data_IF_342311051753
#
_entry.id   IF_342311051753
#
_cell.length_a   1.000
_cell.length_b   1.000
_cell.length_c   1.000
_cell.angle_alpha   90.00
_cell.angle_beta   90.00
_cell.angle_gamma   90.00
#
_symmetry.space_group_name_H-M   'P 1'
#
loop_
_entity.id
_entity.type
_entity.pdbx_description
1 polymer ?
#
# COMPACT_ATOMS: atom_id res chain seq x y z
N UNK A 1 -56.22 -40.76 -32.08
CA UNK A 1 -54.95 -39.93 -32.45
C UNK A 1 -53.80 -40.35 -31.59
N UNK A 2 -52.40 -40.14 -32.48
CA UNK A 2 -51.38 -40.16 -31.53
C UNK A 2 -51.05 -39.05 -30.47
N UNK A 3 -51.01 -39.62 -28.76
CA UNK A 3 -50.93 -38.19 -28.16
C UNK A 3 -49.48 -38.10 -28.09
N UNK A 4 -49.13 -36.72 -28.77
CA UNK A 4 -47.68 -36.23 -27.91
C UNK A 4 -47.30 -35.94 -26.59
N UNK A 5 -46.61 -36.43 -25.76
CA UNK A 5 -46.19 -36.13 -24.38
C UNK A 5 -45.25 -35.41 -23.89
N UNK A 6 -44.83 -34.21 -24.00
CA UNK A 6 -43.43 -33.80 -23.48
C UNK A 6 -43.51 -33.40 -22.41
N UNK A 7 -42.38 -33.84 -21.80
CA UNK A 7 -42.10 -33.80 -20.34
C UNK A 7 -41.08 -33.28 -20.01
N UNK A 8 -40.79 -32.36 -18.57
CA UNK A 8 -39.59 -31.66 -18.08
C UNK A 8 -39.34 -32.45 -17.05
N UNK A 9 -38.15 -32.18 -16.25
CA UNK A 9 -37.32 -32.75 -15.49
C UNK A 9 -37.95 -32.03 -13.90
N UNK A 10 -38.56 -30.60 -13.94
CA UNK A 10 -39.06 -29.71 -12.78
C UNK A 10 -40.23 -30.01 -12.80
N UNK A 11 -41.14 -30.68 -11.63
CA UNK A 11 -42.32 -31.24 -11.64
C UNK A 11 -43.08 -30.04 -10.65
N UNK A 12 -42.80 -29.35 -9.80
CA UNK A 12 -43.14 -28.36 -9.03
C UNK A 12 -43.36 -26.42 -9.43
N UNK A 13 -44.57 -26.21 -10.02
CA UNK A 13 -45.35 -25.03 -10.68
C UNK A 13 -44.60 -23.78 -9.92
N UNK A 14 -43.76 -24.03 -8.90
CA UNK A 14 -43.41 -23.13 -8.14
C UNK A 14 -42.20 -22.91 -8.44
N UNK A 15 -41.69 -23.94 -9.26
CA UNK A 15 -40.03 -23.26 -9.29
C UNK A 15 -40.02 -23.06 -10.79
N UNK A 16 -40.98 -22.95 -11.24
CA UNK A 16 -41.15 -22.47 -12.85
C UNK A 16 -41.57 -20.81 -13.57
N UNK A 17 -41.08 -20.47 -14.40
CA UNK A 17 -40.59 -19.71 -14.61
C UNK A 17 -41.98 -19.24 -16.09
N UNK A 18 -42.29 -18.06 -16.43
CA UNK A 18 -42.99 -18.20 -17.53
C UNK A 18 -42.13 -17.18 -18.69
N UNK A 19 -42.96 -17.10 -19.77
CA UNK A 19 -42.22 -16.75 -21.13
C UNK A 19 -40.47 -16.97 -21.60
N UNK A 20 -39.65 -17.58 -20.85
CA UNK A 20 -38.38 -18.06 -21.28
C UNK A 20 -38.30 -19.33 -22.23
N UNK A 21 -39.41 -19.73 -22.32
CA UNK A 21 -39.18 -20.49 -23.60
C UNK A 21 -40.32 -20.05 -24.77
N UNK A 22 -40.02 -20.50 -25.94
CA UNK A 22 -40.75 -20.52 -27.07
C UNK A 22 -41.10 -21.49 -27.93
N UNK A 23 -42.48 -21.59 -28.28
CA UNK A 23 -42.91 -22.78 -29.54
C UNK A 23 -43.60 -22.00 -30.34
N UNK A 24 -42.63 -22.79 -31.80
CA UNK A 24 -43.26 -21.70 -32.63
C UNK A 24 -43.02 -23.61 -33.94
N UNK A 25 -44.26 -23.29 -34.59
CA UNK A 25 -44.28 -24.19 -35.51
C UNK A 25 -43.47 -23.50 -36.99
N UNK A 26 -43.10 -24.33 -37.86
CA UNK A 26 -42.24 -24.34 -39.05
C UNK A 26 -43.64 -24.47 -40.15
N UNK A 27 -44.72 -25.10 -39.50
CA UNK A 27 -45.76 -25.08 -40.46
C UNK A 27 -45.59 -26.45 -41.76
N UNK A 28 -44.83 -27.46 -41.18
CA UNK A 28 -44.46 -28.05 -41.98
C UNK A 28 -44.83 -29.08 -41.22
N UNK A 29 -45.15 -29.72 -39.92
CA UNK A 29 -45.52 -30.67 -38.67
C UNK A 29 -44.63 -30.50 -37.77
N UNK A 30 -43.53 -29.46 -37.35
CA UNK A 30 -42.48 -29.59 -36.62
C UNK A 30 -42.49 -28.32 -35.66
N UNK A 31 -42.66 -28.56 -34.39
CA UNK A 31 -42.58 -27.67 -33.79
C UNK A 31 -41.49 -27.23 -32.94
N UNK A 32 -40.62 -26.45 -32.85
CA UNK A 32 -39.43 -25.54 -32.33
C UNK A 32 -39.48 -24.82 -31.38
N UNK A 33 -38.76 -25.91 -29.98
CA UNK A 33 -39.05 -25.60 -28.91
C UNK A 33 -37.76 -24.80 -28.49
N UNK A 34 -37.90 -23.56 -28.17
CA UNK A 34 -35.97 -22.29 -28.25
C UNK A 34 -36.35 -21.50 -27.06
N UNK A 35 -35.34 -21.62 -26.60
CA UNK A 35 -35.17 -19.96 -25.06
C UNK A 35 -35.60 -19.00 -25.91
N UNK A 36 -35.56 -18.22 -24.97
CA UNK A 36 -35.94 -16.87 -25.21
C UNK A 36 -34.54 -16.34 -25.04
N UNK A 37 -34.20 -15.29 -25.87
CA UNK A 37 -32.44 -14.65 -26.41
C UNK A 37 -32.79 -13.73 -24.40
N UNK A 38 -33.67 -13.44 -23.98
CA UNK A 38 -33.65 -12.71 -22.07
C UNK A 38 -34.43 -13.40 -21.65
N UNK A 39 -33.66 -14.36 -20.69
CA UNK A 39 -34.23 -15.18 -19.82
C UNK A 39 -34.20 -14.63 -18.49
N UNK A 40 -36.02 -14.31 -17.73
CA UNK A 40 -36.24 -13.50 -16.93
C UNK A 40 -36.92 -13.94 -15.97
N UNK A 41 -37.37 -13.81 -14.53
CA UNK A 41 -37.83 -14.04 -13.26
C UNK A 41 -36.81 -15.27 -12.84
N UNK A 42 -35.76 -15.66 -13.15
CA UNK A 42 -34.37 -16.57 -12.62
C UNK A 42 -34.51 -16.15 -10.98
N UNK A 43 -34.41 -17.08 -10.31
CA UNK A 43 -33.79 -16.62 -8.50
C UNK A 43 -32.00 -16.98 -8.21
N UNK A 44 -31.59 -18.15 -9.53
CA UNK A 44 -30.16 -18.22 -9.88
C UNK A 44 -29.52 -18.56 -11.53
N UNK A 45 -28.50 -18.79 -11.95
CA UNK A 45 -28.19 -19.96 -12.54
C UNK A 45 -27.36 -20.36 -12.26
N UNK A 46 -27.17 -21.35 -11.73
CA UNK A 46 -25.67 -22.27 -11.52
C UNK A 46 -25.05 -23.14 -12.48
N UNK A 47 -23.75 -23.25 -12.53
CA UNK A 47 -23.08 -24.10 -13.35
C UNK A 47 -21.83 -24.82 -12.39
N UNK A 48 -21.78 -26.10 -13.04
CA UNK A 48 -20.51 -26.87 -12.47
C UNK A 48 -19.90 -27.58 -13.22
N UNK A 49 -18.95 -27.29 -13.09
CA UNK A 49 -17.79 -27.85 -14.08
C UNK A 49 -17.54 -29.57 -13.64
N UNK A 50 -16.26 -30.19 -14.27
CA UNK A 50 -16.54 -31.81 -14.07
C UNK A 50 -15.48 -32.58 -13.22
N UNK A 51 -14.78 -30.98 -12.32
CA UNK A 51 -13.95 -30.94 -11.19
C UNK A 51 -14.72 -30.59 -10.10
N UNK A 52 -15.96 -30.16 -10.09
CA UNK A 52 -17.33 -30.01 -9.05
C UNK A 52 -16.53 -28.48 -9.05
N UNK A 53 -15.72 -27.57 -9.33
CA UNK A 53 -16.31 -25.87 -9.14
C UNK A 53 -17.68 -25.46 -9.71
N UNK A 54 -18.26 -24.71 -8.54
CA UNK A 54 -19.35 -24.03 -9.15
C UNK A 54 -19.48 -22.66 -9.84
N UNK A 55 -20.25 -22.08 -10.48
CA UNK A 55 -20.16 -20.70 -10.49
C UNK A 55 -22.14 -20.60 -10.14
N UNK A 56 -22.36 -19.28 -9.03
CA UNK A 56 -23.90 -19.29 -9.27
C UNK A 56 -23.87 -18.00 -9.44
N UNK A 57 -24.97 -17.48 -10.10
CA UNK A 57 -25.31 -15.91 -10.81
C UNK A 57 -26.70 -15.89 -10.32
N UNK A 58 -26.93 -14.89 -9.26
CA UNK A 58 -28.47 -14.30 -8.39
C UNK A 58 -28.34 -13.25 -8.20
N UNK A 59 -29.33 -12.27 -7.08
CA UNK A 59 -29.78 -11.34 -7.14
C UNK A 59 -28.74 -10.46 -6.33
N UNK A 60 -27.39 -11.30 -5.36
CA UNK A 60 -26.82 -10.83 -4.82
C UNK A 60 -25.35 -10.48 -6.10
N UNK A 61 -25.37 -11.34 -6.98
CA UNK A 61 -24.44 -10.90 -7.81
C UNK A 61 -23.86 -12.46 -8.47
N UNK A 62 -22.23 -12.76 -8.44
CA UNK A 62 -21.26 -13.80 -8.94
C UNK A 62 -20.55 -14.45 -8.20
N UNK A 63 -20.56 -15.60 -7.73
CA UNK A 63 -19.75 -16.19 -6.74
C UNK A 63 -19.57 -18.10 -7.78
N UNK A 64 -18.30 -18.24 -7.84
CA UNK A 64 -17.48 -18.96 -7.79
C UNK A 64 -16.81 -19.61 -6.52
N UNK A 65 -17.38 -20.87 -6.48
CA UNK A 65 -17.11 -21.83 -5.56
C UNK A 65 -16.26 -22.75 -5.64
N UNK A 66 -14.81 -22.97 -5.10
CA UNK A 66 -14.35 -24.24 -5.47
C UNK A 66 -14.46 -25.32 -4.84
N UNK A 67 -14.51 -26.30 -5.76
CA UNK A 67 -14.35 -27.91 -4.90
C UNK A 67 -13.68 -28.49 -4.49
N UNK A 68 -12.17 -27.60 -4.19
CA UNK A 68 -11.15 -27.88 -3.49
C UNK A 68 -11.38 -27.72 -1.65
N UNK A 69 -10.91 -28.67 -0.66
CA UNK A 69 -11.40 -28.32 0.61
C UNK A 69 -10.19 -27.04 1.00
N UNK A 70 -10.79 -26.14 1.52
CA UNK A 70 -10.43 -24.77 2.39
C UNK A 70 -10.05 -23.66 0.99
N UNK A 71 -10.09 -23.88 -0.07
CA UNK A 71 -10.38 -22.92 -0.99
C UNK A 71 -11.39 -22.01 -0.93
N UNK A 72 -11.26 -20.59 -0.84
CA UNK A 72 -11.82 -19.45 -0.53
C UNK A 72 -13.00 -18.92 -1.94
N UNK A 73 -13.84 -18.94 -1.74
CA UNK A 73 -15.00 -18.96 -2.90
C UNK A 73 -14.37 -16.93 -3.56
N UNK A 74 -14.53 -16.42 -4.91
CA UNK A 74 -14.53 -15.85 -5.79
C UNK A 74 -15.58 -15.66 -5.77
N UNK A 75 -15.55 -13.95 -5.15
CA UNK A 75 -17.48 -13.32 -5.78
C UNK A 75 -17.30 -11.26 -6.09
N UNK A 76 -18.06 -11.62 -7.22
CA UNK A 76 -18.72 -9.84 -7.11
C UNK A 76 -20.07 -9.91 -6.56
N UNK A 77 -20.42 -9.04 -5.59
CA UNK A 77 -21.66 -8.75 -4.75
C UNK A 77 -21.91 -7.73 -4.20
N UNK A 78 -22.74 -7.11 -4.26
CA UNK A 78 -23.33 -5.95 -3.15
C UNK A 78 -22.39 -5.56 -2.03
N UNK A 79 -21.58 -7.25 -1.25
CA UNK A 79 -20.72 -6.38 -0.36
C UNK A 79 -19.31 -5.78 -1.08
N UNK A 80 -19.38 -6.01 -2.75
CA UNK A 80 -17.75 -5.80 -3.40
C UNK A 80 -17.30 -6.93 -3.70
N UNK A 81 -15.78 -6.76 -3.79
CA UNK A 81 -14.88 -7.77 -4.84
C UNK A 81 -14.28 -8.83 -3.94
N UNK A 82 -14.57 -10.56 -3.47
CA UNK A 82 -13.38 -11.24 -3.08
C UNK A 82 -13.07 -11.94 -3.83
N UNK A 83 -11.94 -12.06 -4.36
CA UNK A 83 -10.35 -12.23 -4.46
C UNK A 83 -10.42 -13.95 -4.27
N UNK A 84 -10.91 -14.28 -3.27
CA UNK A 84 -10.78 -15.91 -2.74
C UNK A 84 -9.07 -15.72 -2.34
N UNK A 85 -8.77 -15.25 -1.48
CA UNK A 85 -7.09 -15.61 -1.95
C UNK A 85 -6.11 -15.61 -2.70
N UNK A 86 -7.17 -15.11 -3.95
CA UNK A 86 -5.93 -15.10 -5.43
C UNK A 86 -5.27 -14.08 -6.06
N UNK A 87 -4.13 -13.72 -6.50
CA UNK A 87 -3.59 -12.75 -7.28
C UNK A 87 -4.91 -12.28 -8.05
N UNK A 88 -5.12 -10.23 -8.22
CA UNK A 88 -5.86 -9.47 -9.17
C UNK A 88 -4.21 -9.70 -10.05
N UNK A 89 -4.55 -9.99 -11.31
CA UNK A 89 -3.11 -9.07 -12.50
C UNK A 89 -3.75 -8.78 -13.89
N UNK A 90 -3.26 -7.98 -14.03
CA UNK A 90 -3.26 -6.96 -15.19
C UNK A 90 -4.03 -5.88 -14.36
N UNK A 91 -4.38 -5.30 -13.66
CA UNK A 91 -4.41 -3.77 -13.00
C UNK A 91 -3.44 -3.07 -13.45
N UNK A 92 -4.47 -1.76 -14.50
CA UNK A 92 -3.74 -1.22 -14.81
C UNK A 92 -3.05 -0.16 -14.33
N UNK A 93 -1.88 1.19 -14.20
CA UNK A 93 -1.91 2.02 -13.40
C UNK A 93 -2.88 2.95 -13.15
N UNK A 94 -2.93 3.63 -11.99
CA UNK A 94 -3.75 4.47 -11.05
C UNK A 94 -3.88 5.48 -11.65
N UNK A 95 -4.46 5.77 -12.22
CA UNK A 95 -4.72 7.56 -12.84
C UNK A 95 -5.78 8.84 -12.31
N UNK A 96 -6.43 8.29 -11.27
CA UNK A 96 -7.34 9.05 -10.26
C UNK A 96 -7.52 7.94 -8.78
N UNK A 97 -7.50 9.18 -8.00
CA UNK A 97 -7.42 8.82 -6.71
C UNK A 97 -8.32 8.04 -5.95
N UNK A 98 -9.63 7.32 -7.04
CA UNK A 98 -10.55 6.04 -6.80
C UNK A 98 -9.90 4.87 -6.97
N UNK A 99 -8.75 4.81 -8.12
CA UNK A 99 -8.78 3.74 -8.86
C UNK A 99 -7.58 2.69 -7.63
N UNK A 100 -7.78 1.12 -8.06
CA UNK A 100 -6.82 0.48 -7.80
C UNK A 100 -5.51 0.87 -8.07
N UNK A 101 -4.25 0.75 -7.24
CA UNK A 101 -3.28 1.12 -7.68
C UNK A 101 -2.07 -0.62 -7.25
N UNK A 102 -1.90 -0.76 -8.49
CA UNK A 102 -0.60 -1.83 -8.65
C UNK A 102 0.32 -2.16 -7.95
N UNK A 103 0.87 -3.35 -7.93
CA UNK A 103 2.56 -3.55 -7.22
C UNK A 103 3.27 -2.61 -7.25
N UNK A 104 3.17 -2.52 -8.68
CA UNK A 104 4.54 -1.56 -9.69
C UNK A 104 4.67 -0.50 -9.14
N UNK A 105 3.71 0.46 -9.21
CA UNK A 105 3.34 1.81 -8.61
C UNK A 105 3.63 1.97 -6.97
N UNK A 106 2.97 0.91 -6.21
CA UNK A 106 3.20 0.79 -4.97
C UNK A 106 5.05 0.57 -4.72
N UNK A 107 5.28 0.03 -5.30
CA UNK A 107 7.09 -0.20 -5.19
C UNK A 107 7.86 0.88 -5.50
N UNK A 108 7.32 1.51 -6.36
CA UNK A 108 7.68 2.86 -7.28
C UNK A 108 7.99 4.75 -6.40
N UNK A 109 6.35 4.46 -5.37
CA UNK A 109 6.12 5.22 -4.24
C UNK A 109 6.95 4.67 -3.42
N UNK A 110 7.52 3.61 -3.08
CA UNK A 110 7.81 3.14 -1.59
C UNK A 110 9.96 3.57 -1.65
N UNK A 111 10.45 3.37 -3.05
CA UNK A 111 11.62 3.67 -3.41
C UNK A 111 11.53 5.22 -3.72
N UNK A 112 10.92 5.81 -4.05
CA UNK A 112 11.06 7.39 -3.90
C UNK A 112 10.56 7.98 -2.96
N UNK A 113 10.13 7.30 -2.12
CA UNK A 113 9.92 7.77 -0.47
C UNK A 113 11.61 7.53 0.21
N UNK A 114 11.57 6.10 0.01
CA UNK A 114 12.84 5.76 0.21
C UNK A 114 14.32 6.29 0.27
N UNK A 115 14.21 7.00 -0.92
CA UNK A 115 15.39 7.84 -1.86
C UNK A 115 14.81 8.98 -1.74
N UNK A 116 14.26 9.78 -1.71
CA UNK A 116 13.83 11.64 -1.53
C UNK A 116 13.78 11.85 -0.45
N UNK A 117 12.72 11.74 0.81
CA UNK A 117 12.16 12.27 1.42
C UNK A 117 12.65 12.01 2.80
N UNK A 118 12.96 11.33 3.15
CA UNK A 118 12.97 10.66 4.98
C UNK A 118 14.72 10.76 4.83
N UNK A 119 15.03 11.01 3.70
CA UNK A 119 17.19 11.56 4.08
C UNK A 119 17.06 13.18 4.66
N UNK A 120 15.82 13.79 5.17
CA UNK A 120 15.89 15.39 4.99
C UNK A 120 16.58 15.69 6.69
N UNK A 121 16.75 14.77 7.55
CA UNK A 121 16.79 14.84 9.00
C UNK A 121 18.71 14.94 8.80
N UNK A 122 18.99 16.41 8.85
CA UNK A 122 20.26 17.49 8.88
C UNK A 122 20.61 17.84 10.56
N UNK A 123 21.53 17.01 10.83
CA UNK A 123 22.08 17.52 11.99
C UNK A 123 22.94 18.12 11.90
N UNK A 124 23.27 19.42 12.20
CA UNK A 124 24.16 20.50 11.74
C UNK A 124 24.94 21.20 13.44
N UNK A 125 26.13 21.35 12.92
CA UNK A 125 26.35 21.90 14.48
C UNK A 125 26.20 23.45 14.24
N UNK A 126 25.22 24.18 15.17
CA UNK A 126 25.23 25.83 14.99
C UNK A 126 26.49 26.23 15.44
N UNK A 127 27.09 27.33 14.40
CA UNK A 127 28.20 27.85 14.90
C UNK A 127 27.24 29.65 15.17
N UNK A 128 27.57 29.97 16.77
CA UNK A 128 26.94 31.46 16.91
C UNK A 128 28.04 32.11 16.63
N UNK A 129 27.89 33.62 15.75
CA UNK A 129 28.97 34.31 16.14
C UNK A 129 29.74 34.69 16.53
N UNK A 130 31.08 34.58 16.89
CA UNK A 130 32.02 34.89 17.94
C UNK A 130 32.23 33.99 18.91
N UNK A 131 31.79 32.75 19.12
CA UNK A 131 32.37 31.90 19.26
C UNK A 131 32.97 30.84 19.09
N UNK A 132 33.92 30.05 19.51
CA UNK A 132 34.46 28.85 19.18
C UNK A 132 33.82 27.31 19.05
N UNK A 133 33.58 27.11 17.91
CA UNK A 133 33.21 25.63 17.87
C UNK A 133 33.80 24.69 18.33
N UNK A 134 33.08 23.98 19.87
CA UNK A 134 33.24 23.43 20.94
C UNK A 134 33.02 21.77 20.15
N UNK A 135 31.68 21.89 19.20
CA UNK A 135 31.70 20.28 18.90
C UNK A 135 31.24 20.01 17.05
N UNK A 136 31.90 19.21 16.89
CA UNK A 136 31.75 18.86 15.44
C UNK A 136 31.03 17.43 15.24
N UNK A 137 30.18 17.46 13.91
CA UNK A 137 28.92 16.48 13.70
C UNK A 137 30.19 15.98 11.91
N UNK A 138 30.26 14.38 12.41
CA UNK A 138 30.73 13.72 11.23
C UNK A 138 29.63 12.69 10.86
N UNK A 139 30.02 12.09 9.72
CA UNK A 139 29.06 11.05 9.57
C UNK A 139 28.28 11.53 8.30
N UNK A 140 28.04 12.52 7.53
CA UNK A 140 26.84 13.55 7.14
C UNK A 140 27.10 13.40 6.15
N UNK A 141 26.32 12.22 5.08
CA UNK A 141 26.81 12.15 3.74
C UNK A 141 25.29 12.79 3.13
N UNK A 142 24.52 12.52 4.29
CA UNK A 142 22.84 13.42 3.58
C UNK A 142 22.12 12.28 2.44
N UNK A 143 22.49 11.41 2.27
CA UNK A 143 22.38 10.27 1.03
C UNK A 143 21.18 9.18 1.61
N UNK A 144 21.58 8.84 2.56
CA UNK A 144 21.31 7.13 3.17
C UNK A 144 20.38 7.41 4.54
N UNK A 145 19.32 6.37 4.37
CA UNK A 145 18.51 6.09 5.59
C UNK A 145 19.53 5.62 6.36
N UNK A 146 19.22 5.89 7.35
CA UNK A 146 19.91 5.31 9.07
C UNK A 146 21.65 5.36 8.61
N UNK A 147 21.84 7.00 8.30
CA UNK A 147 23.11 7.08 8.35
C UNK A 147 23.65 7.75 10.21
N UNK A 148 24.45 7.00 10.58
CA UNK A 148 25.27 7.18 12.19
C UNK A 148 25.31 8.78 11.87
N UNK A 149 24.73 9.91 12.54
CA UNK A 149 25.84 11.04 13.10
C UNK A 149 26.52 10.37 14.17
N UNK A 150 28.35 11.12 14.40
CA UNK A 150 29.03 11.32 15.62
C UNK A 150 28.97 12.60 15.56
N UNK A 151 28.49 12.87 17.22
CA UNK A 151 28.61 14.18 17.62
C UNK A 151 29.70 14.28 19.01
N UNK A 152 30.73 15.09 18.13
CA UNK A 152 31.66 14.98 19.27
C UNK A 152 32.21 15.96 20.02
N UNK A 153 32.20 16.23 21.56
CA UNK A 153 33.26 17.76 21.89
C UNK A 153 34.44 17.59 21.80
N UNK A 154 35.47 18.86 21.09
CA UNK A 154 36.85 18.69 21.22
C UNK A 154 37.40 19.01 22.51
N UNK A 155 37.96 17.87 23.14
CA UNK A 155 38.37 18.47 24.71
C UNK A 155 39.17 19.61 24.31
N UNK A 156 40.16 19.44 23.41
CA UNK A 156 41.12 20.70 23.32
C UNK A 156 40.46 22.04 23.07
N UNK A 157 39.30 21.82 22.15
CA UNK A 157 38.59 23.50 22.49
C UNK A 157 38.24 23.55 23.39
N UNK A 158 37.56 22.67 24.32
CA UNK A 158 36.64 23.15 25.95
C UNK A 158 37.98 23.27 26.41
N UNK A 159 39.21 23.12 26.86
CA UNK A 159 40.58 23.65 27.24
C UNK A 159 41.10 24.84 26.74
N UNK A 160 40.86 25.00 25.96
CA UNK A 160 41.56 26.24 25.08
C UNK A 160 40.33 27.33 25.60
N UNK A 161 39.05 26.94 25.56
CA UNK A 161 38.25 28.61 26.06
C UNK A 161 38.31 28.14 27.43
N UNK A 162 38.25 27.39 28.24
CA UNK A 162 38.49 27.68 29.68
C UNK A 162 40.00 28.02 30.04
N UNK A 163 40.92 27.78 29.80
CA UNK A 163 42.01 28.70 29.92
C UNK A 163 42.15 30.07 29.04
N UNK A 164 41.76 30.80 28.15
CA UNK A 164 41.21 31.75 28.01
C UNK A 164 40.76 32.79 29.30
N UNK A 165 39.13 32.48 29.40
CA UNK A 165 38.71 32.47 30.40
C UNK A 165 39.25 32.90 31.66
N UNK A 166 39.81 31.82 32.04
CA UNK A 166 40.44 31.78 33.55
C UNK A 166 41.57 32.70 33.68
N UNK A 167 42.41 33.19 32.29
CA UNK A 167 43.62 34.34 32.02
C UNK A 167 42.64 35.68 32.06
N UNK A 168 41.80 35.79 31.40
CA UNK A 168 41.02 36.96 31.26
C UNK A 168 40.08 37.34 32.50
N UNK A 169 40.12 36.14 33.53
CA UNK A 169 39.18 36.02 35.03
C UNK A 169 41.02 36.55 36.08
N UNK A 170 41.99 36.60 35.52
CA UNK A 170 43.16 36.64 36.07
C UNK A 170 43.89 37.92 35.95
N UNK A 171 43.56 39.05 34.56
CA UNK A 171 44.32 39.83 34.30
C UNK A 171 44.19 41.03 35.43
N UNK A 172 44.89 41.04 35.55
CA UNK A 172 45.94 42.14 36.76
C UNK A 172 46.32 43.28 36.21
N UNK A 173 45.50 44.26 35.80
CA UNK A 173 46.03 45.65 35.14
C UNK A 173 46.61 46.96 36.19
N UNK A 174 48.25 46.32 36.55
CA UNK A 174 48.80 47.52 37.02
C UNK A 174 48.63 48.66 36.67
N UNK A 175 48.45 49.89 37.36
CA UNK A 175 49.08 51.33 37.33
C UNK A 175 49.58 51.59 38.24
N UNK A 176 50.47 51.92 37.92
CA UNK A 176 51.67 52.35 38.94
C UNK A 176 53.22 52.07 38.89
N UNK A 177 53.43 52.38 40.16
CA UNK A 177 54.97 51.73 40.17
C UNK A 177 55.53 49.92 40.26
N UNK A 178 54.22 49.28 39.99
CA UNK A 178 54.38 47.50 40.04
C UNK A 178 54.10 47.56 39.01
N UNK A 179 55.28 47.02 38.13
CA UNK A 179 55.19 46.13 36.61
C UNK A 179 55.07 44.23 37.01
N UNK A 180 53.52 44.43 36.49
CA UNK A 180 53.14 42.96 36.58
C UNK A 180 53.69 42.10 34.93
N UNK A 181 54.79 41.87 34.52
CA UNK A 181 55.31 41.00 34.00
C UNK A 181 54.71 39.72 33.68
N UNK A 182 53.40 39.36 32.86
CA UNK A 182 52.97 38.34 32.51
C UNK A 182 53.65 37.38 32.22
N UNK A 183 53.92 36.24 32.67
CA UNK A 183 55.03 34.93 32.90
C UNK A 183 54.23 33.59 31.80
N UNK A 184 54.39 34.19 30.63
CA UNK A 184 53.75 33.12 29.62
C UNK A 184 54.68 31.71 29.62
N UNK A 185 55.54 31.63 30.74
CA UNK A 185 56.57 30.24 30.75
C UNK A 185 55.72 29.38 31.70
N UNK A 186 54.68 28.62 31.41
CA UNK A 186 54.01 27.36 32.26
C UNK A 186 54.79 26.26 31.60
N UNK A 187 55.38 25.32 32.35
CA UNK A 187 55.87 24.42 31.94
C UNK A 187 54.48 23.09 31.67
#
# INVERSE_FOLDING_TARGET
GEVLSVKGGVTATTDLTTGNIGVVSDGAGTLNIRLAKVLSGLTSASFTNAGGDSTVINGNGVTITPSATGASPISMTTAGINAGNKEIKGVANATSADAAVNKGQMDAAITAAAGGSLSTEKVVAKTLTGDTNLATVTGQTGTAKGETYEVAVSENAVKAVAQTAAQDAVKVTGTGLANVTDSTTGG
#
